data_IF_102710403972
#
_entry.id   IF_102710403972
#
_cell.length_a   1.000
_cell.length_b   1.000
_cell.length_c   1.000
_cell.angle_alpha   90.00
_cell.angle_beta   90.00
_cell.angle_gamma   90.00
#
_symmetry.space_group_name_H-M   'P 1'
#
loop_
_entity.id
_entity.type
_entity.pdbx_description
1 polymer ?
#
# COMPACT_ATOMS: atom_id res chain seq x y z
N UNK A 1 39.13 27.53 -22.44
CA UNK A 1 38.49 26.42 -22.79
C UNK A 1 38.23 25.30 -21.86
N UNK A 2 37.11 25.32 -20.97
CA UNK A 2 37.06 24.71 -19.49
C UNK A 2 35.80 23.13 -20.46
N UNK A 3 36.54 21.88 -20.80
CA UNK A 3 35.56 21.22 -21.05
C UNK A 3 35.38 20.51 -19.61
N UNK A 4 33.63 19.72 -20.16
CA UNK A 4 33.27 19.16 -18.61
C UNK A 4 33.70 17.80 -18.10
N UNK A 5 33.29 18.06 -17.21
CA UNK A 5 34.10 16.40 -16.17
C UNK A 5 32.71 15.42 -16.23
N UNK A 6 33.30 14.71 -17.50
CA UNK A 6 32.23 13.33 -17.93
C UNK A 6 32.76 12.37 -16.37
N UNK A 7 31.35 11.55 -15.92
CA UNK A 7 31.62 11.00 -15.49
C UNK A 7 31.81 9.69 -15.78
N UNK A 8 33.55 9.11 -15.34
CA UNK A 8 33.87 8.21 -16.13
C UNK A 8 33.23 6.61 -15.44
N UNK A 9 32.70 6.19 -17.01
CA UNK A 9 31.81 4.90 -16.58
C UNK A 9 32.67 3.71 -15.88
N UNK A 10 32.17 3.80 -14.52
CA UNK A 10 32.75 2.89 -13.59
C UNK A 10 32.92 1.19 -13.90
N UNK A 11 33.53 0.59 -14.13
CA UNK A 11 33.26 -0.80 -14.98
C UNK A 11 33.39 -1.58 -13.48
N UNK A 12 32.42 -2.43 -13.24
CA UNK A 12 31.81 -3.02 -12.08
C UNK A 12 32.67 -4.47 -12.01
N UNK A 13 33.19 -5.06 -13.70
CA UNK A 13 33.90 -6.57 -13.88
C UNK A 13 35.51 -6.13 -13.03
N UNK A 14 35.97 -4.97 -13.35
CA UNK A 14 36.96 -4.91 -12.54
C UNK A 14 37.06 -4.66 -11.32
N UNK A 15 36.51 -3.90 -10.71
CA UNK A 15 35.96 -4.16 -9.57
C UNK A 15 35.58 -5.40 -8.66
N UNK A 16 34.91 -6.47 -9.27
CA UNK A 16 34.95 -7.70 -8.62
C UNK A 16 36.09 -8.52 -8.79
N UNK A 17 36.64 -8.25 -9.72
CA UNK A 17 38.29 -9.04 -10.08
C UNK A 17 38.99 -8.56 -8.91
N UNK A 18 38.89 -7.59 -7.98
CA UNK A 18 39.99 -6.94 -7.17
C UNK A 18 39.69 -7.46 -5.64
N UNK A 19 38.38 -8.43 -5.42
CA UNK A 19 38.39 -9.00 -4.21
C UNK A 19 38.30 -8.61 -3.20
N UNK A 20 38.43 -7.02 -2.90
CA UNK A 20 38.67 -6.04 -1.38
C UNK A 20 37.32 -4.99 -1.54
N UNK A 21 36.46 -5.33 -1.94
CA UNK A 21 35.36 -3.70 -1.61
C UNK A 21 33.92 -4.59 -1.71
N UNK A 22 33.42 -3.64 -0.23
CA UNK A 22 32.27 -3.98 0.16
C UNK A 22 31.35 -2.89 -0.53
N UNK A 23 30.63 -3.00 -1.24
CA UNK A 23 29.53 -2.33 -1.88
C UNK A 23 28.40 -1.88 -1.46
N UNK A 24 28.15 -0.75 -0.68
CA UNK A 24 26.94 -0.08 -0.03
C UNK A 24 26.63 0.30 -0.39
N UNK A 25 25.00 -0.05 -1.55
CA UNK A 25 24.26 1.01 -2.38
C UNK A 25 23.10 1.85 -1.48
N UNK A 26 23.96 3.08 -1.17
CA UNK A 26 23.26 3.57 0.03
C UNK A 26 22.12 4.57 -1.20
N UNK A 27 20.79 4.34 -1.14
CA UNK A 27 19.86 4.76 -1.99
C UNK A 27 19.77 6.44 -1.61
N UNK A 28 19.94 7.20 -2.79
CA UNK A 28 20.48 8.81 -2.56
C UNK A 28 18.80 9.38 -1.86
N UNK A 29 17.92 8.73 -1.58
CA UNK A 29 16.88 9.06 -0.89
C UNK A 29 17.08 10.01 0.18
N UNK A 30 17.12 10.81 0.06
CA UNK A 30 16.91 11.53 1.44
C UNK A 30 15.48 11.01 2.29
N UNK A 31 16.24 10.36 3.85
CA UNK A 31 15.43 9.74 4.52
C UNK A 31 13.91 10.53 4.83
N UNK A 32 14.04 11.50 5.08
CA UNK A 32 12.43 12.60 5.30
C UNK A 32 11.83 12.09 4.18
N UNK A 33 12.18 12.07 2.92
CA UNK A 33 11.39 11.93 1.67
C UNK A 33 10.60 10.59 1.90
N UNK A 34 11.84 9.21 1.96
CA UNK A 34 10.99 8.59 2.26
C UNK A 34 10.05 8.08 3.47
N UNK A 35 10.42 8.73 4.28
CA UNK A 35 8.97 8.39 5.41
C UNK A 35 8.03 9.25 5.07
N UNK A 36 7.95 10.66 4.05
CA UNK A 36 6.95 11.77 4.03
C UNK A 36 5.96 10.57 3.05
N UNK A 37 6.80 9.81 1.80
CA UNK A 37 6.08 9.14 1.44
C UNK A 37 5.37 7.85 2.08
N UNK A 38 5.63 7.36 2.98
CA UNK A 38 5.25 6.27 4.04
C UNK A 38 4.30 6.54 4.72
N UNK A 39 4.18 7.86 5.12
CA UNK A 39 3.02 8.82 5.99
C UNK A 39 1.86 8.73 5.11
N UNK A 40 1.98 9.43 3.79
CA UNK A 40 1.18 9.86 2.64
C UNK A 40 0.15 8.37 2.28
N UNK A 41 1.11 7.36 2.06
CA UNK A 41 0.60 5.77 2.06
C UNK A 41 -0.19 5.08 2.98
N UNK A 42 0.21 5.65 4.34
CA UNK A 42 -0.41 5.44 5.79
C UNK A 42 -1.88 5.94 6.05
N UNK A 43 -1.39 7.22 5.62
CA UNK A 43 -3.10 7.92 5.29
C UNK A 43 -3.94 8.02 4.60
N UNK A 44 -3.52 7.45 3.63
CA UNK A 44 -4.46 6.93 2.56
C UNK A 44 -4.91 5.71 2.88
N UNK A 45 -4.21 4.50 3.36
CA UNK A 45 -4.87 3.33 3.58
C UNK A 45 -5.87 3.57 4.63
N UNK A 46 -5.39 4.47 6.11
CA UNK A 46 -6.58 4.55 6.71
C UNK A 46 -7.59 5.51 6.67
N UNK A 47 -7.83 6.17 5.79
CA UNK A 47 -8.86 6.90 5.20
C UNK A 47 -9.50 5.85 4.64
N UNK A 48 -9.13 5.04 3.54
CA UNK A 48 -10.24 3.89 3.25
C UNK A 48 -10.16 3.00 4.13
N UNK A 49 -10.10 2.22 5.08
CA UNK A 49 -9.99 1.43 6.55
C UNK A 49 -11.27 2.14 6.58
N UNK A 50 -11.14 3.49 7.00
CA UNK A 50 -12.14 4.38 7.72
C UNK A 50 -13.19 4.20 7.32
N UNK A 51 -13.38 4.20 6.04
CA UNK A 51 -14.32 4.41 5.08
C UNK A 51 -14.45 3.06 4.99
N UNK A 52 -14.23 1.97 4.50
CA UNK A 52 -14.85 0.74 5.28
C UNK A 52 -15.35 -0.07 6.23
N UNK A 53 -14.90 0.74 7.44
CA UNK A 53 -15.36 0.30 8.41
C UNK A 53 -17.01 1.09 8.58
N UNK A 54 -16.76 2.16 8.26
CA UNK A 54 -17.72 3.08 7.88
C UNK A 54 -19.08 2.97 7.68
N UNK A 55 -18.83 1.91 6.25
CA UNK A 55 -19.90 1.55 5.29
C UNK A 55 -20.07 0.70 5.74
N UNK A 56 -19.76 -0.29 7.05
CA UNK A 56 -19.79 -1.61 7.06
C UNK A 56 -20.91 -1.62 8.75
N UNK A 57 -20.40 -0.67 9.48
CA UNK A 57 -21.05 -0.25 10.67
C UNK A 57 -22.70 0.29 9.79
N UNK A 58 -22.52 1.25 9.02
CA UNK A 58 -23.98 1.51 8.76
C UNK A 58 -24.63 0.50 7.68
N UNK A 59 -24.33 -0.32 7.36
CA UNK A 59 -25.17 -1.62 6.93
C UNK A 59 -25.40 -2.57 7.58
N UNK A 60 -24.32 -2.50 9.26
CA UNK A 60 -24.98 -3.42 10.53
C UNK A 60 -26.47 -2.68 11.36
N UNK A 61 -26.58 -1.35 10.91
CA UNK A 61 -27.38 -0.30 11.53
C UNK A 61 -28.58 -0.41 11.00
N UNK A 62 -28.45 -0.78 9.34
CA UNK A 62 -29.98 -0.91 8.58
C UNK A 62 -30.22 -2.44 8.95
N UNK A 63 -29.33 -3.13 8.97
CA UNK A 63 -30.00 -4.42 9.56
C UNK A 63 -30.64 -4.52 10.53
N UNK A 64 -30.07 -4.14 11.65
CA UNK A 64 -30.32 -4.06 13.06
C UNK A 64 -32.07 -3.21 13.14
N UNK A 65 -32.29 -2.32 12.25
CA UNK A 65 -32.85 -1.00 12.28
C UNK A 65 -34.50 -1.59 12.60
N UNK A 66 -35.47 -1.79 13.16
CA UNK A 66 -36.80 -2.12 13.37
C UNK A 66 -37.55 -1.29 12.35
N UNK A 67 -37.49 -0.20 11.61
CA UNK A 67 -37.93 0.54 10.90
C UNK A 67 -37.23 0.28 9.63
N UNK A 68 -36.30 -0.46 9.33
CA UNK A 68 -35.75 -0.66 7.78
C UNK A 68 -36.78 -1.55 7.08
N UNK A 69 -36.60 -0.59 5.86
CA UNK A 69 -37.55 -1.79 4.53
C UNK A 69 -36.80 -2.93 4.42
N UNK A 70 -37.91 -4.04 4.01
CA UNK A 70 -36.75 -5.38 3.42
C UNK A 70 -35.98 -4.90 2.14
N UNK A 71 -36.10 -3.75 0.97
CA UNK A 71 -35.40 -3.46 0.11
C UNK A 71 -33.83 -2.53 0.63
N UNK A 72 -33.88 -2.36 1.97
CA UNK A 72 -33.29 -1.43 2.44
C UNK A 72 -32.04 -2.43 3.18
N UNK A 73 -32.62 -3.90 3.49
CA UNK A 73 -31.56 -4.84 3.75
C UNK A 73 -31.34 -5.80 2.92
N UNK A 74 -31.91 -5.55 1.92
CA UNK A 74 -31.25 -6.40 0.36
C UNK A 74 -30.44 -6.27 0.37
N UNK A 75 -29.96 -4.42 0.26
CA UNK A 75 -28.89 -3.72 -0.15
C UNK A 75 -27.81 -3.54 0.74
N UNK A 76 -28.27 -3.72 2.09
CA UNK A 76 -27.44 -3.94 3.03
C UNK A 76 -26.45 -4.98 3.11
N UNK A 77 -27.22 -6.32 2.97
CA UNK A 77 -26.76 -7.65 2.73
C UNK A 77 -25.59 -7.52 1.77
N UNK A 78 -26.06 -7.06 0.67
CA UNK A 78 -24.77 -7.48 -0.73
C UNK A 78 -23.75 -6.48 -0.23
N UNK A 79 -23.85 -5.82 0.11
CA UNK A 79 -22.36 -4.56 0.45
C UNK A 79 -21.99 -5.29 1.40
N UNK A 80 -22.21 -5.66 2.40
CA UNK A 80 -21.55 -6.84 3.23
C UNK A 80 -20.84 -7.89 2.79
N UNK A 81 -21.71 -8.64 2.24
CA UNK A 81 -21.30 -9.72 1.38
C UNK A 81 -19.98 -9.74 0.61
N UNK A 82 -19.92 -8.16 -0.16
CA UNK A 82 -18.83 -7.71 -1.12
C UNK A 82 -17.28 -7.13 0.14
N UNK A 83 -18.26 -7.08 1.13
CA UNK A 83 -16.65 -6.73 1.99
C UNK A 83 -16.16 -7.85 2.49
N UNK A 84 -17.00 -8.79 3.38
CA UNK A 84 -16.44 -9.91 3.48
C UNK A 84 -15.46 -10.96 2.51
N UNK A 85 -15.93 -10.89 1.06
CA UNK A 85 -15.67 -11.75 -0.27
C UNK A 85 -13.99 -10.64 -0.36
N UNK A 86 -14.27 -9.45 0.01
CA UNK A 86 -13.23 -8.47 -0.54
C UNK A 86 -11.71 -8.79 0.80
N UNK A 87 -12.09 -8.90 1.33
CA UNK A 87 -11.57 -9.15 2.88
C UNK A 87 -11.00 -10.63 2.93
N UNK A 88 -11.34 -11.80 2.74
CA UNK A 88 -11.13 -13.34 2.56
C UNK A 88 -10.54 -12.73 0.97
N UNK A 89 -10.86 -12.59 -0.17
CA UNK A 89 -9.69 -12.43 -1.31
C UNK A 89 -8.73 -12.09 -1.02
N UNK A 90 -8.41 -10.52 -0.53
CA UNK A 90 -7.27 -10.17 0.26
C UNK A 90 -6.27 -10.87 1.34
N UNK A 91 -6.86 -11.64 1.99
CA UNK A 91 -6.38 -13.24 2.92
C UNK A 91 -5.30 -13.94 2.35
N UNK A 92 -6.51 -14.14 1.16
CA UNK A 92 -5.64 -15.69 0.44
C UNK A 92 -4.71 -15.09 -0.89
N UNK A 93 -5.07 -14.09 -0.85
CA UNK A 93 -3.48 -13.19 -1.64
C UNK A 93 -2.14 -12.79 -1.43
N UNK A 94 -2.38 -12.69 0.12
CA UNK A 94 -1.32 -12.52 0.80
C UNK A 94 -0.89 -13.96 1.29
N UNK A 95 -0.99 -14.93 1.23
CA UNK A 95 -0.67 -15.89 1.56
C UNK A 95 -0.23 -16.81 0.93
N UNK A 96 0.03 -16.61 -0.71
CA UNK A 96 0.67 -16.75 -2.11
C UNK A 96 2.05 -15.92 -2.31
N UNK A 97 2.69 -15.33 -1.38
CA UNK A 97 3.66 -14.32 -1.69
C UNK A 97 4.42 -14.98 -0.84
#
# INVERSE_FOLDING_TARGET
MTTPKDQAALDLNALAQAGHYELSVKSPEDPDDARHRRRKDLLLLSVALLGLCAIGFFCLWVLMSPTASADDRKWAQSVLTAIVAGLIGYLTGKGTT
#
